data_IF_398171059561
#
_entry.id   IF_398171059561
#
_cell.length_a   1.000
_cell.length_b   1.000
_cell.length_c   1.000
_cell.angle_alpha   90.00
_cell.angle_beta   90.00
_cell.angle_gamma   90.00
#
_symmetry.space_group_name_H-M   'P 1'
#
loop_
_entity.id
_entity.type
_entity.pdbx_description
1 polymer ?
#
# COMPACT_ATOMS: atom_id res chain seq x y z
N UNK A 1 -5.58 -5.98 6.78
CA UNK A 1 -6.65 -4.87 6.66
C UNK A 1 -5.85 -3.41 6.71
N UNK A 2 -5.39 -3.00 6.01
CA UNK A 2 -4.61 -1.34 5.90
C UNK A 2 -5.21 -0.48 6.98
N UNK A 3 -4.27 0.27 7.59
CA UNK A 3 -5.51 1.58 8.64
C UNK A 3 -4.82 2.93 8.17
N UNK A 4 -5.54 3.74 8.22
CA UNK A 4 -5.74 4.95 7.87
C UNK A 4 -4.07 5.81 8.75
N UNK A 5 -3.94 5.40 10.04
CA UNK A 5 -2.74 5.51 10.69
C UNK A 5 -1.48 5.22 9.96
N UNK A 6 -1.50 3.69 9.87
CA UNK A 6 -0.45 3.13 8.74
C UNK A 6 -0.06 4.73 7.65
N UNK A 7 -0.86 4.44 6.86
CA UNK A 7 -1.18 5.27 5.30
C UNK A 7 -0.27 6.58 6.04
N UNK A 8 -0.39 7.47 6.71
CA UNK A 8 -0.42 8.60 7.27
C UNK A 8 1.41 8.53 7.92
N UNK A 9 1.91 7.98 8.58
CA UNK A 9 3.27 7.51 8.71
C UNK A 9 4.36 6.81 8.22
N UNK A 10 3.30 6.86 6.92
CA UNK A 10 4.19 5.35 6.20
C UNK A 10 5.65 6.57 5.30
N UNK A 11 7.06 5.87 5.40
CA UNK A 11 7.79 6.23 4.43
C UNK A 11 7.63 6.09 2.80
N UNK A 12 7.81 6.34 1.94
CA UNK A 12 7.79 6.23 0.67
C UNK A 12 7.65 4.70 0.48
N UNK A 13 8.73 3.93 0.87
CA UNK A 13 8.85 2.62 0.64
C UNK A 13 7.77 1.93 1.36
N UNK A 14 7.43 2.53 2.42
CA UNK A 14 6.63 1.66 3.23
C UNK A 14 5.28 1.64 2.53
N UNK A 15 4.97 2.75 1.87
CA UNK A 15 3.93 3.18 1.13
C UNK A 15 3.53 2.30 -0.49
N UNK A 16 4.51 1.89 -0.49
CA UNK A 16 4.20 1.21 -2.23
C UNK A 16 4.56 -0.06 -0.95
N UNK A 17 4.95 -0.70 -0.24
CA UNK A 17 5.04 -1.82 -0.15
C UNK A 17 3.34 -2.05 0.85
N UNK A 18 2.61 -1.21 1.49
CA UNK A 18 1.27 -0.94 1.43
C UNK A 18 0.46 -1.31 0.09
N UNK A 19 0.66 -0.55 -0.98
CA UNK A 19 -0.16 -0.70 -2.04
C UNK A 19 0.16 -2.42 -2.51
N UNK A 20 0.97 -2.77 -2.05
CA UNK A 20 1.42 -4.37 -3.25
C UNK A 20 0.09 -5.28 -1.89
N UNK A 21 0.31 -4.54 -0.44
CA UNK A 21 -0.88 -5.06 0.44
C UNK A 21 -2.14 -5.78 0.23
N UNK A 22 -2.50 -3.88 -0.65
CA UNK A 22 -4.27 -3.74 -0.90
C UNK A 22 -4.57 -4.49 -2.24
N UNK A 23 -3.49 -4.85 -3.16
CA UNK A 23 -3.49 -6.06 -4.35
C UNK A 23 -3.79 -7.28 -3.70
N UNK A 24 -3.48 -7.68 -2.29
CA UNK A 24 -3.16 -9.00 -2.62
C UNK A 24 -4.75 -9.10 -1.30
N UNK A 25 -4.88 -8.11 -1.02
CA UNK A 25 -6.51 -8.05 -0.23
C UNK A 25 -7.05 -8.09 -0.79
N UNK A 26 -7.65 -7.28 -2.17
CA UNK A 26 -8.25 -7.73 -2.79
C UNK A 26 -8.09 -8.19 -3.45
N UNK A 27 -7.44 -9.34 -4.07
CA UNK A 27 -7.62 -10.46 -4.65
C UNK A 27 -8.35 -11.63 -3.89
N UNK A 28 -7.94 -11.97 -2.58
CA UNK A 28 -8.61 -12.33 -1.83
C UNK A 28 -9.64 -12.58 -1.19
N UNK A 29 -9.94 -10.95 -1.11
CA UNK A 29 -11.74 -10.96 -0.70
C UNK A 29 -12.40 -11.55 -1.94
N UNK A 30 -11.84 -11.27 -3.51
CA UNK A 30 -12.47 -11.69 -4.56
C UNK A 30 -12.83 -13.22 -4.11
N UNK A 31 -11.84 -13.79 -4.02
CA UNK A 31 -11.64 -15.11 -3.57
C UNK A 31 -13.46 -15.39 -2.56
N UNK A 32 -13.17 -14.87 -1.72
CA UNK A 32 -13.82 -15.25 0.26
C UNK A 32 -15.66 -14.65 -0.23
N UNK A 33 -15.77 -14.06 -1.56
CA UNK A 33 -16.69 -13.00 -1.65
C UNK A 33 -17.29 -13.17 -3.09
N UNK A 34 -17.82 -13.74 -3.73
CA UNK A 34 -17.96 -14.17 -4.96
C UNK A 34 -19.06 -13.18 -5.71
N UNK A 35 -19.70 -12.87 -4.97
CA UNK A 35 -21.27 -11.48 -4.91
C UNK A 35 -20.76 -10.66 -5.18
N UNK A 36 -19.36 -10.02 -4.74
CA UNK A 36 -18.45 -9.07 -4.99
C UNK A 36 -16.96 -8.71 -5.66
N UNK A 37 -17.15 -10.22 -6.41
CA UNK A 37 -15.56 -10.56 -7.33
C UNK A 37 -15.11 -9.56 -8.21
N UNK A 38 -16.52 -9.17 -9.07
CA UNK A 38 -15.73 -8.13 -10.19
C UNK A 38 -15.59 -7.15 -9.59
N UNK A 39 -16.10 -6.40 -8.30
CA UNK A 39 -15.71 -5.15 -7.59
C UNK A 39 -14.44 -5.52 -7.01
N UNK A 40 -13.91 -6.06 -6.62
CA UNK A 40 -12.45 -6.34 -5.80
C UNK A 40 -11.67 -6.45 -6.88
N UNK A 41 -12.08 -7.69 -8.32
CA UNK A 41 -11.05 -7.52 -9.64
C UNK A 41 -10.77 -6.04 -9.72
N UNK A 42 -11.80 -5.39 -10.23
CA UNK A 42 -11.82 -4.08 -10.29
C UNK A 42 -10.72 -2.63 -10.05
N UNK A 43 -11.11 -3.53 -8.34
CA UNK A 43 -10.28 -2.56 -7.57
C UNK A 43 -8.69 -2.86 -7.28
N UNK A 44 -8.30 -4.11 -7.34
CA UNK A 44 -7.31 -4.75 -7.74
C UNK A 44 -6.23 -4.40 -9.35
N UNK A 45 -7.20 -4.19 -10.31
CA UNK A 45 -6.81 -3.60 -11.10
C UNK A 45 -6.53 -2.21 -11.54
N UNK A 46 -7.05 -1.57 -10.71
CA UNK A 46 -7.29 0.29 -10.19
C UNK A 46 -5.59 -0.02 -9.16
N UNK A 47 -5.28 -0.82 -8.08
CA UNK A 47 -4.33 -0.80 -7.30
C UNK A 47 -2.81 -0.95 -8.44
N UNK A 48 -3.06 -1.68 -9.57
CA UNK A 48 -1.80 -2.09 -10.23
C UNK A 48 -1.79 -0.86 -11.12
N UNK A 49 -2.67 0.05 -11.74
CA UNK A 49 -2.84 1.36 -12.17
C UNK A 49 -1.65 2.45 -11.46
N UNK A 50 -2.15 2.47 -10.32
CA UNK A 50 -1.44 3.47 -9.08
C UNK A 50 0.19 2.81 -9.25
N UNK A 51 0.42 1.22 -9.17
CA UNK A 51 1.71 1.04 -9.16
C UNK A 51 2.19 1.66 -10.42
N UNK A 52 1.94 1.38 -11.53
CA UNK A 52 2.46 1.68 -12.90
C UNK A 52 2.85 3.12 -13.02
N UNK A 53 1.79 3.92 -12.38
CA UNK A 53 1.41 5.74 -12.81
C UNK A 53 3.07 5.47 -11.55
N UNK A 54 3.44 5.28 -10.61
CA UNK A 54 4.59 5.31 -9.55
C UNK A 54 5.79 4.94 -9.97
N UNK A 55 6.12 4.47 -11.40
CA UNK A 55 7.27 4.09 -12.29
C UNK A 55 8.14 5.19 -12.82
N UNK A 56 9.25 5.08 -12.81
CA UNK A 56 9.61 6.11 -13.28
C UNK A 56 10.76 5.53 -14.82
N UNK A 57 9.92 5.50 -16.16
CA UNK A 57 10.36 5.23 -17.04
C UNK A 57 11.89 5.20 -17.45
N UNK A 58 12.35 6.18 -17.36
CA UNK A 58 13.47 6.77 -17.13
C UNK A 58 15.04 5.47 -17.19
N UNK A 59 14.52 4.75 -16.14
CA UNK A 59 15.29 3.67 -15.60
C UNK A 59 14.53 2.51 -16.43
N UNK A 60 15.72 1.67 -16.91
CA UNK A 60 15.71 0.47 -17.76
C UNK A 60 15.02 -0.54 -16.55
N UNK A 61 15.27 -0.48 -15.14
CA UNK A 61 14.71 -1.44 -14.67
C UNK A 61 12.81 -1.05 -14.43
N UNK A 62 12.94 -0.19 -14.80
CA UNK A 62 11.02 0.49 -14.60
C UNK A 62 10.48 -0.31 -16.02
N UNK A 63 10.69 -0.92 -16.95
CA UNK A 63 10.46 -1.64 -18.23
C UNK A 63 10.74 -2.70 -17.26
N UNK A 64 11.27 -3.37 -16.63
CA UNK A 64 10.94 -5.01 -16.75
C UNK A 64 10.15 -4.94 -15.50
N UNK A 65 10.00 -3.88 -14.96
CA UNK A 65 8.72 -4.05 -13.26
C UNK A 65 7.20 -4.16 -14.23
N UNK A 66 7.30 -3.31 -15.55
CA UNK A 66 6.06 -2.74 -15.88
C UNK A 66 5.91 -3.92 -16.29
N UNK A 67 6.57 -5.03 -17.40
CA UNK A 67 6.54 -6.00 -17.62
C UNK A 67 5.93 -7.24 -16.81
N UNK A 68 6.48 -7.52 -15.72
CA UNK A 68 5.57 -7.81 -14.80
C UNK A 68 4.49 -7.57 -14.02
N UNK A 69 4.25 -6.52 -14.11
CA UNK A 69 2.71 -6.03 -13.82
C UNK A 69 1.54 -6.16 -14.90
N UNK A 70 1.98 -6.01 -16.14
CA UNK A 70 1.46 -6.86 -17.37
C UNK A 70 1.21 -8.65 -17.07
N UNK A 71 2.34 -9.06 -17.08
CA UNK A 71 2.19 -10.28 -16.69
C UNK A 71 1.11 -10.78 -15.95
N UNK A 72 1.08 -9.99 -14.05
CA UNK A 72 0.03 -10.58 -13.18
C UNK A 72 -1.11 -9.96 -13.63
N UNK A 73 -1.47 -8.96 -14.73
CA UNK A 73 -2.96 -8.35 -14.91
C UNK A 73 -3.48 -9.20 -15.74
N UNK A 74 -2.32 -10.31 -16.78
CA UNK A 74 -3.11 -11.46 -17.53
C UNK A 74 -3.41 -12.48 -16.22
N UNK A 75 -2.93 -12.87 -15.62
CA UNK A 75 -2.81 -13.85 -14.19
C UNK A 75 -3.88 -14.17 -13.61
N UNK A 76 -4.79 -12.76 -13.39
CA UNK A 76 -5.80 -11.87 -12.74
C UNK A 76 -7.12 -12.51 -13.53
N UNK A 77 -7.05 -12.67 -14.83
CA UNK A 77 -7.99 -13.43 -15.83
C UNK A 77 -8.56 -14.90 -15.43
N UNK A 78 -7.97 -15.63 -14.87
CA UNK A 78 -7.97 -17.23 -14.40
C UNK A 78 -8.23 -17.05 -12.68
N UNK A 79 -9.03 -17.58 -11.96
CA UNK A 79 -8.86 -17.83 -11.14
C UNK A 79 -8.03 -18.81 -10.41
N UNK A 80 -7.71 -19.75 -11.32
CA UNK A 80 -6.50 -20.98 -10.76
C UNK A 80 -5.09 -20.11 -10.61
N UNK A 81 -4.85 -19.10 -11.54
CA UNK A 81 -3.67 -18.20 -11.81
C UNK A 81 -3.44 -17.06 -10.34
N UNK A 82 -4.48 -16.96 -9.91
CA UNK A 82 -4.41 -16.14 -8.63
C UNK A 82 -3.62 -16.20 -7.46
N UNK A 83 -3.16 -17.83 -7.19
CA UNK A 83 -2.28 -17.72 -6.30
C UNK A 83 -0.64 -17.23 -6.88
N UNK A 84 -0.44 -17.65 -7.68
CA UNK A 84 0.67 -17.09 -8.62
C UNK A 84 0.81 -15.44 -8.67
N UNK A 85 -0.40 -14.49 -9.36
CA UNK A 85 -0.23 -13.58 -9.18
C UNK A 85 0.01 -12.78 -8.05
N UNK A 86 -0.60 -13.57 -6.59
CA UNK A 86 -0.60 -12.94 -5.52
C UNK A 86 1.09 -13.55 -4.96
N UNK A 87 1.88 -14.80 -5.15
CA UNK A 87 3.10 -14.82 -4.54
C UNK A 87 3.80 -14.04 -5.34
N UNK A 88 4.01 -13.94 -7.02
CA UNK A 88 4.93 -12.77 -7.65
C UNK A 88 5.12 -11.00 -6.94
N UNK A 89 2.95 -10.61 -6.53
CA UNK A 89 3.35 -9.48 -5.78
C UNK A 89 3.75 -9.47 -4.43
N UNK A 90 3.86 -10.59 -4.02
CA UNK A 90 4.20 -10.41 -2.59
C UNK A 90 5.97 -10.75 -2.60
N UNK A 91 6.65 -11.58 -3.63
CA UNK A 91 7.84 -11.11 -3.77
C UNK A 91 8.65 -9.98 -3.60
N UNK A 92 7.71 -8.96 -5.26
CA UNK A 92 7.75 -7.60 -5.24
C UNK A 92 7.93 -6.79 -4.15
N UNK A 93 7.06 -7.04 -3.03
CA UNK A 93 6.62 -6.29 -2.06
C UNK A 93 7.75 -6.67 -0.72
N UNK A 94 8.42 -8.04 -0.70
CA UNK A 94 9.36 -8.07 0.32
C UNK A 94 10.90 -7.61 -0.61
N UNK A 95 11.26 -7.46 -1.94
CA UNK A 95 12.44 -6.88 -2.55
C UNK A 95 12.09 -5.61 -2.42
N UNK A 96 10.68 -4.56 -2.09
CA UNK A 96 11.17 -3.61 -2.02
C UNK A 96 11.49 -2.90 -0.52
N UNK A 97 10.86 -3.90 0.34
CA UNK A 97 11.08 -3.71 1.52
C UNK A 97 12.36 -3.90 2.22
N UNK A 98 13.08 -4.81 1.53
CA UNK A 98 14.39 -4.90 1.79
C UNK A 98 15.29 -4.49 1.28
N UNK A 99 15.17 -3.26 0.22
CA UNK A 99 15.36 -2.10 -0.18
C UNK A 99 15.32 -1.24 0.61
N UNK A 100 14.13 -0.91 1.19
CA UNK A 100 13.88 0.61 2.09
C UNK A 100 14.37 0.27 3.32
N UNK A 101 14.71 -0.48 4.13
CA UNK A 101 15.69 -0.64 5.25
C UNK A 101 16.94 -0.57 4.67
N UNK A 102 17.64 -0.75 3.38
CA UNK A 102 18.90 -0.56 2.87
C UNK A 102 18.69 1.08 2.85
N UNK A 103 18.11 1.65 2.64
CA UNK A 103 18.34 3.24 2.51
C UNK A 103 17.95 3.64 3.69
N UNK A 104 18.94 4.94 3.88
CA UNK A 104 18.89 5.58 5.46
C UNK A 104 17.67 6.58 5.22
N UNK A 105 16.83 5.90 6.25
CA UNK A 105 15.75 6.95 6.76
C UNK A 105 15.36 8.13 6.25
N UNK A 106 15.02 8.51 5.16
CA UNK A 106 14.82 10.23 5.09
C UNK A 106 14.24 10.95 6.08
N UNK A 107 14.87 12.01 6.33
CA UNK A 107 14.36 12.54 7.56
C UNK A 107 12.34 12.63 7.69
N UNK A 108 11.59 12.28 8.13
CA UNK A 108 10.12 12.40 7.60
C UNK A 108 9.98 13.93 7.30
N UNK A 109 9.84 14.49 6.51
CA UNK A 109 9.63 15.77 5.72
C UNK A 109 8.37 16.79 7.20
N UNK A 110 7.62 16.07 7.57
CA UNK A 110 6.47 16.03 8.03
C UNK A 110 6.98 16.62 9.59
N UNK A 111 7.55 17.71 9.71
CA UNK A 111 8.41 18.15 10.91
C UNK A 111 7.14 18.47 12.08
N UNK A 112 6.00 18.78 11.40
CA UNK A 112 4.33 19.06 12.10
C UNK A 112 3.67 18.39 11.99
N UNK A 113 3.81 17.06 11.46
CA UNK A 113 2.44 16.29 11.39
C UNK A 113 2.02 15.66 12.80
N UNK A 114 0.71 16.23 12.75
CA UNK A 114 -0.03 15.38 14.23
C UNK A 114 0.48 14.21 14.94
N UNK A 115 1.03 14.09 15.91
CA UNK A 115 1.16 12.86 16.52
C UNK A 115 0.11 12.21 17.08
N UNK A 116 -0.63 11.47 16.03
CA UNK A 116 -1.67 10.63 17.10
C UNK A 116 -1.29 9.37 17.76
N UNK A 117 -1.61 9.77 18.82
CA UNK A 117 -0.60 8.78 20.07
C UNK A 117 -2.65 8.13 20.85
N UNK A 118 -2.21 6.66 20.46
CA UNK A 118 -3.22 5.85 20.80
C UNK A 118 -3.49 5.38 22.25
N UNK A 119 -3.73 6.57 22.79
CA UNK A 119 -4.42 6.60 24.55
C UNK A 119 -5.00 5.60 25.00
N UNK A 120 -5.07 4.04 25.28
CA UNK A 120 -6.05 3.27 26.44
C UNK A 120 -6.48 4.15 27.04
N UNK A 121 -7.62 4.85 26.95
CA UNK A 121 -8.47 5.49 28.01
C UNK A 121 -10.08 5.13 27.38
N UNK A 122 -10.58 4.76 27.92
CA UNK A 122 -11.95 4.04 28.35
C UNK A 122 -13.16 4.63 26.78
N UNK A 123 -13.30 3.24 25.73
CA UNK A 123 -14.02 2.75 25.64
C UNK A 123 -14.40 1.27 24.86
N UNK A 124 -15.80 0.66 25.35
CA UNK A 124 -15.90 -0.76 25.11
C UNK A 124 -16.10 -1.41 24.16
N UNK A 125 -15.91 -0.95 23.01
CA UNK A 125 -16.25 -1.05 21.49
C UNK A 125 -15.48 -0.02 20.46
N UNK A 126 -14.27 0.59 21.01
CA UNK A 126 -13.82 1.49 20.08
C UNK A 126 -12.22 2.01 20.84
N UNK A 127 -11.40 1.85 19.46
CA UNK A 127 -9.86 2.55 19.94
C UNK A 127 -10.53 3.85 19.10
N UNK A 128 -10.59 5.00 20.90
CA UNK A 128 -11.03 6.79 20.66
C UNK A 128 -9.13 6.95 20.23
N UNK A 129 -9.38 7.06 19.38
CA UNK A 129 -7.78 7.65 18.20
C UNK A 129 -8.40 9.94 18.87
N UNK A 130 -6.88 10.19 19.50
CA UNK A 130 -7.22 11.59 20.28
C UNK A 130 -6.13 11.86 19.34
N UNK A 131 -6.52 13.07 18.96
CA UNK A 131 -5.89 14.18 18.12
C UNK A 131 -5.38 15.69 18.66
N UNK A 132 -4.10 15.27 19.11
CA UNK A 132 -3.81 16.48 19.65
C UNK A 132 -3.35 17.82 18.74
N UNK A 133 -4.36 18.73 18.84
CA UNK A 133 -4.16 19.66 17.72
C UNK A 133 -3.18 20.73 18.37
N UNK A 134 -1.96 20.63 17.73
CA UNK A 134 -1.15 21.94 17.83
C UNK A 134 -1.55 22.99 16.40
N UNK A 135 -2.18 23.73 17.20
CA UNK A 135 -2.89 25.09 16.47
C UNK A 135 -2.04 26.09 15.13
N UNK A 136 -0.85 24.99 15.15
CA UNK A 136 0.67 25.79 13.93
C UNK A 136 0.34 25.07 12.94
N UNK A 137 -0.70 24.97 12.23
CA UNK A 137 -0.43 24.24 10.65
C UNK A 137 -0.12 25.47 9.59
N UNK A 138 1.20 25.56 9.22
CA UNK A 138 1.47 26.49 8.20
C UNK A 138 3.16 26.82 8.60
N UNK A 139 3.89 27.29 7.17
CA UNK A 139 4.74 27.05 6.95
C UNK A 139 5.23 28.35 7.50
N UNK A 140 6.68 28.93 8.51
CA UNK A 140 7.10 29.97 8.44
C UNK A 140 8.13 30.91 7.25
N UNK A 141 7.73 31.43 7.15
CA UNK A 141 8.67 31.98 5.54
C UNK A 141 10.01 32.34 6.05
#
# INVERSE_FOLDING_TARGET
>A
MVTVSQVAQASEAELLCLTYQIFIDHIEEARNNPEKREYHLTKARETIKVLVNGLNFKDEIAHTIFNIYVYVQKLMLKEESWDEACKIMAHLQETYRMAGESIPKQQQTLQNSQQIYAGGTYGTSGLTEVIMNNDNRGFQA
#
